data_IF_788978240194
#
_entry.id   IF_788978240194
#
_cell.length_a   1.000
_cell.length_b   1.000
_cell.length_c   1.000
_cell.angle_alpha   90.00
_cell.angle_beta   90.00
_cell.angle_gamma   90.00
#
_symmetry.space_group_name_H-M   'P 1'
#
loop_
_entity.id
_entity.type
_entity.pdbx_description
1 polymer ?
#
# COMPACT_ATOMS: atom_id res chain seq x y z
N UNK A 1 -5.21 17.16 4.05
CA UNK A 1 -5.56 16.03 3.32
C UNK A 1 -4.97 16.08 2.10
N UNK A 2 -4.41 14.94 1.87
CA UNK A 2 -4.52 14.11 0.33
C UNK A 2 -4.80 13.64 -0.64
N UNK A 3 -4.97 13.89 -1.67
CA UNK A 3 -5.73 13.35 -3.23
C UNK A 3 -4.97 12.20 -3.97
N UNK A 4 -4.77 11.84 -4.16
CA UNK A 4 -3.66 10.95 -5.19
C UNK A 4 -4.28 10.60 -6.17
N UNK A 5 -4.05 10.62 -7.83
CA UNK A 5 -4.19 10.19 -8.84
C UNK A 5 -3.62 8.86 -8.95
N UNK A 6 -4.05 7.64 -9.35
CA UNK A 6 -3.38 6.75 -9.90
C UNK A 6 -1.99 6.51 -10.63
N UNK A 7 -1.53 7.69 -11.32
CA UNK A 7 -0.44 8.00 -11.98
C UNK A 7 0.43 8.42 -10.96
N UNK A 8 0.08 9.28 -9.90
CA UNK A 8 1.16 9.98 -8.80
C UNK A 8 1.37 8.63 -7.24
N UNK A 9 0.67 7.84 -7.15
CA UNK A 9 0.10 6.79 -6.76
C UNK A 9 1.58 5.73 -7.51
N UNK A 10 1.39 5.36 -8.57
CA UNK A 10 2.57 4.74 -9.60
C UNK A 10 3.68 5.13 -9.41
N UNK A 11 4.03 6.17 -9.80
CA UNK A 11 4.88 6.77 -9.65
C UNK A 11 6.20 7.23 -8.47
N UNK A 12 5.41 6.55 -6.99
CA UNK A 12 5.84 6.91 -5.93
C UNK A 12 6.04 8.25 -5.10
N UNK A 13 4.97 8.97 -5.79
CA UNK A 13 4.95 10.44 -5.69
C UNK A 13 4.29 11.26 -4.26
N UNK A 14 4.16 10.50 -3.74
CA UNK A 14 3.30 10.81 -2.24
C UNK A 14 4.16 11.14 -1.32
N UNK A 15 3.39 12.08 0.18
CA UNK A 15 4.15 12.67 0.66
C UNK A 15 4.83 11.62 2.30
N UNK A 16 4.71 10.54 1.64
CA UNK A 16 4.44 9.32 3.08
C UNK A 16 6.02 8.49 1.81
N UNK A 17 7.19 8.73 3.01
CA UNK A 17 8.24 8.40 2.32
C UNK A 17 8.68 6.82 2.48
N UNK A 18 7.83 6.31 3.18
CA UNK A 18 7.61 4.64 3.55
C UNK A 18 6.77 3.64 2.73
N UNK A 19 5.73 4.71 2.26
CA UNK A 19 4.55 3.96 0.78
C UNK A 19 5.51 3.91 -0.70
N UNK A 20 6.51 5.55 -0.03
CA UNK A 20 7.05 5.11 -1.61
C UNK A 20 7.65 4.51 -1.97
N UNK A 21 8.93 4.38 -0.88
CA UNK A 21 9.90 2.63 -0.90
C UNK A 21 9.18 1.56 -1.13
N UNK A 22 7.59 1.80 -0.43
CA UNK A 22 6.58 0.47 -0.96
C UNK A 22 6.49 -0.15 -2.25
N UNK A 23 6.06 0.98 -2.92
CA UNK A 23 5.59 1.19 -4.34
C UNK A 23 7.23 1.01 -5.11
N UNK A 24 8.39 1.31 -4.94
CA UNK A 24 9.31 1.50 -5.75
C UNK A 24 9.57 0.03 -5.84
N UNK A 25 9.86 -0.90 -4.31
CA UNK A 25 10.58 -2.66 -4.19
C UNK A 25 9.45 -3.01 -5.29
N UNK A 26 7.99 -2.52 -4.82
CA UNK A 26 7.31 -3.63 -5.82
C UNK A 26 7.09 -3.49 -7.70
N UNK A 27 7.48 -2.15 -7.69
CA UNK A 27 8.36 -2.03 -9.35
C UNK A 27 9.28 -2.75 -9.49
N UNK A 28 10.63 -2.65 -9.06
CA UNK A 28 11.65 -3.31 -9.24
C UNK A 28 12.03 -4.99 -8.90
N UNK A 29 10.90 -5.12 -7.89
CA UNK A 29 11.25 -6.31 -7.72
C UNK A 29 9.86 -7.48 -7.50
N UNK A 30 8.97 -6.45 -8.24
CA UNK A 30 7.33 -7.71 -8.17
C UNK A 30 7.28 -8.28 -6.78
N UNK A 31 7.86 -7.88 -5.85
CA UNK A 31 7.64 -8.13 -4.50
C UNK A 31 7.45 -7.08 -3.35
N UNK A 32 6.67 -7.21 -2.19
CA UNK A 32 6.67 -6.85 -1.08
C UNK A 32 6.41 -6.84 -0.32
N UNK A 33 6.68 -6.34 1.09
CA UNK A 33 6.61 -7.04 1.96
C UNK A 33 5.08 -7.30 2.91
N UNK A 34 4.67 -8.48 3.25
CA UNK A 34 3.17 -8.19 3.68
C UNK A 34 3.04 -7.47 4.63
N UNK A 35 3.41 -7.07 5.55
CA UNK A 35 2.90 -6.15 6.42
C UNK A 35 3.03 -4.58 5.79
N UNK A 36 4.01 -4.43 4.71
CA UNK A 36 3.88 -3.38 4.35
C UNK A 36 2.64 -3.07 2.96
N UNK A 37 2.44 -4.58 2.29
CA UNK A 37 1.05 -4.35 1.78
C UNK A 37 0.45 -3.72 2.35
N UNK A 38 -0.29 -4.48 3.72
CA UNK A 38 -1.34 -3.74 4.22
C UNK A 38 -1.16 -2.74 4.42
N UNK A 39 0.12 -1.92 5.15
CA UNK A 39 0.08 -0.78 4.80
C UNK A 39 -0.66 0.27 3.73
N UNK A 40 0.72 -0.21 2.93
CA UNK A 40 0.06 0.12 1.18
C UNK A 40 -1.34 0.60 0.63
N UNK A 41 -1.90 -0.76 1.08
CA UNK A 41 -3.18 -0.79 0.47
C UNK A 41 -3.94 0.37 1.45
N UNK A 42 -4.06 0.29 2.93
CA UNK A 42 -5.13 1.32 3.77
C UNK A 42 -4.43 2.78 3.01
N UNK A 43 -3.27 3.12 2.33
CA UNK A 43 -3.10 4.42 2.42
C UNK A 43 -3.50 4.91 0.80
N UNK A 44 -3.70 3.71 -0.17
CA UNK A 44 -4.83 3.79 -1.34
C UNK A 44 -5.65 4.44 -0.99
N UNK A 45 -6.77 3.30 -0.05
CA UNK A 45 -8.05 3.87 0.52
C UNK A 45 -7.99 5.30 1.23
N UNK A 46 -6.81 5.82 2.10
CA UNK A 46 -7.24 6.84 2.59
C UNK A 46 -6.95 8.70 1.58
N UNK A 47 -6.18 7.65 0.42
CA UNK A 47 -5.45 9.00 -0.25
C UNK A 47 -6.37 8.99 -1.84
N UNK A 48 -8.01 8.03 -1.93
CA UNK A 48 -8.28 7.98 -2.86
C UNK A 48 -9.53 9.22 -2.45
N UNK A 49 -10.29 9.64 -3.79
CA UNK A 49 -11.82 10.38 -3.44
C UNK A 49 -12.63 9.52 -3.61
N UNK A 50 -13.30 8.18 -3.80
CA UNK A 50 -14.07 7.26 -3.23
C UNK A 50 -13.50 5.93 -2.87
N UNK A 51 -13.88 5.09 -2.43
CA UNK A 51 -13.58 3.56 -2.21
C UNK A 51 -13.62 2.67 -3.38
N UNK A 52 -14.38 2.78 -4.20
CA UNK A 52 -14.77 2.29 -5.49
C UNK A 52 -13.09 2.75 -6.68
N UNK A 53 -12.64 3.94 -6.64
CA UNK A 53 -11.26 4.22 -6.93
C UNK A 53 -10.24 3.77 -6.34
N UNK A 54 -9.91 3.78 -4.83
CA UNK A 54 -9.15 2.48 -4.21
C UNK A 54 -9.26 1.37 -4.79
N UNK A 55 -10.11 0.88 -4.52
CA UNK A 55 -10.49 -0.44 -5.13
C UNK A 55 -9.84 -0.53 -6.45
N UNK A 56 -9.88 0.12 -7.19
CA UNK A 56 -9.74 -0.23 -8.43
C UNK A 56 -8.19 0.39 -8.56
N UNK A 57 -7.89 1.67 -8.12
CA UNK A 57 -6.22 1.59 -7.82
C UNK A 57 -5.19 0.68 -7.30
N UNK A 58 -5.65 -0.08 -6.50
CA UNK A 58 -4.71 -1.03 -5.58
C UNK A 58 -5.21 -2.66 -6.66
N UNK A 59 -5.94 -2.83 -6.88
CA UNK A 59 -6.31 -3.82 -7.75
C UNK A 59 -5.53 -3.45 -8.79
N UNK A 60 -5.39 -2.88 -9.74
CA UNK A 60 -4.56 -2.60 -11.10
C UNK A 60 -2.95 -2.50 -10.91
N UNK A 61 -2.35 -1.86 -9.75
CA UNK A 61 -0.88 -2.02 -8.75
C UNK A 61 -0.44 -2.91 -8.79
N UNK A 62 -1.25 -3.84 -8.08
CA UNK A 62 -0.95 -4.98 -7.80
C UNK A 62 -1.12 -5.84 -8.64
N UNK A 63 -2.01 -6.14 -9.85
CA UNK A 63 -1.96 -7.16 -11.06
C UNK A 63 -0.82 -6.77 -11.59
N UNK A 64 -0.43 -5.30 -12.30
CA UNK A 64 0.94 -5.05 -12.48
C UNK A 64 1.94 -4.95 -12.98
N UNK A 65 2.42 -5.13 -11.12
CA UNK A 65 3.09 -5.36 -10.64
C UNK A 65 4.06 -6.18 -10.16
N UNK A 66 3.00 -7.11 -9.04
CA UNK A 66 2.79 -8.08 -8.25
C UNK A 66 3.63 -9.31 -9.04
N UNK A 67 4.69 -10.49 -8.73
CA UNK A 67 4.76 -11.64 -9.27
C UNK A 67 3.80 -12.39 -9.22
N UNK A 68 3.22 -12.42 -7.71
CA UNK A 68 2.14 -13.00 -7.25
C UNK A 68 0.90 -12.39 -7.51
N UNK A 69 0.52 -11.37 -8.42
CA UNK A 69 -0.58 -10.78 -8.72
C UNK A 69 -1.70 -11.60 -9.47
N UNK A 70 -2.73 -11.34 -9.43
CA UNK A 70 -4.00 -11.94 -10.43
C UNK A 70 -4.03 -13.24 -10.16
N UNK A 71 -3.57 -13.33 -8.61
CA UNK A 71 -4.17 -14.85 -8.06
C UNK A 71 -5.60 -14.79 -7.08
N UNK A 72 -6.34 -15.73 -6.81
CA UNK A 72 -7.19 -15.30 -5.68
C UNK A 72 -6.83 -14.75 -4.83
N UNK A 73 -6.16 -15.05 -4.57
CA UNK A 73 -5.19 -14.87 -2.67
C UNK A 73 -4.96 -13.45 -3.19
N UNK A 74 -4.07 -12.99 -4.07
CA UNK A 74 -3.74 -11.21 -4.25
C UNK A 74 -5.47 -10.33 -4.26
N UNK A 75 -6.33 -10.90 -5.09
CA UNK A 75 -7.89 -10.86 -4.63
C UNK A 75 -8.31 -10.44 -3.27
N UNK A 76 -7.92 -11.47 -2.47
CA UNK A 76 -8.85 -11.62 -1.44
C UNK A 76 -7.89 -10.50 -0.60
N UNK A 77 -6.46 -10.36 -0.76
CA UNK A 77 -5.71 -9.58 -0.10
C UNK A 77 -5.85 -7.82 -0.69
N UNK A 78 -6.37 -7.66 -1.30
CA UNK A 78 -7.03 -6.46 -2.04
C UNK A 78 -8.33 -6.14 -1.19
N UNK A 79 -9.46 -6.97 -1.22
CA UNK A 79 -10.41 -7.27 -0.58
C UNK A 79 -10.50 -6.65 0.78
N UNK A 80 -9.38 -7.41 1.76
CA UNK A 80 -9.36 -7.26 3.12
C UNK A 80 -8.53 -5.68 3.28
N UNK A 81 -8.13 -5.18 2.69
CA UNK A 81 -8.03 -3.58 2.70
C UNK A 81 -9.22 -3.33 2.79
N UNK A 82 -10.39 -3.37 1.80
CA UNK A 82 -11.40 -2.75 2.18
C UNK A 82 -12.79 -3.50 3.37
N UNK A 83 -12.36 -4.83 4.04
CA UNK A 83 -12.47 -4.80 5.34
C UNK A 83 -13.24 -6.68 5.16
N UNK A 84 -13.07 -6.86 3.10
CA UNK A 84 -12.87 -8.56 3.65
C UNK A 84 -12.78 -9.05 4.62
N UNK A 85 -12.91 -10.11 5.41
CA UNK A 85 -12.60 -11.23 6.44
C UNK A 85 -11.52 -10.80 7.42
N UNK A 86 -12.39 -9.33 7.75
CA UNK A 86 -12.02 -8.51 8.93
C UNK A 86 -13.55 -7.89 9.73
N UNK A 87 -12.97 -7.64 11.15
CA UNK A 87 -14.09 -7.39 11.90
C UNK A 87 -14.03 -5.59 11.54
N UNK A 88 -15.35 -5.12 12.42
CA UNK A 88 -15.19 -3.69 12.22
C UNK A 88 -14.21 -2.99 13.54
N UNK A 89 -13.99 -1.93 13.22
CA UNK A 89 -12.65 -0.94 14.07
C UNK A 89 -13.82 -0.17 14.89
N UNK A 90 -13.07 1.06 15.58
CA UNK A 90 -13.44 1.91 16.07
C UNK A 90 -13.96 3.22 14.64
N UNK A 91 -14.47 3.59 14.67
CA UNK A 91 -15.02 4.22 13.48
C UNK A 91 -14.22 5.73 13.24
N UNK A 92 -13.74 5.88 11.83
CA UNK A 92 -12.78 7.15 11.71
C UNK A 92 -13.10 8.09 10.69
N UNK A 93 -12.95 8.89 10.10
CA UNK A 93 -13.51 9.58 8.74
C UNK A 93 -12.59 8.72 7.70
N UNK A 94 -12.67 9.06 6.86
CA UNK A 94 -12.38 7.95 5.01
C UNK A 94 -12.49 6.72 5.38
N UNK A 95 -12.34 5.77 6.45
CA UNK A 95 -12.09 4.83 6.85
C UNK A 95 -13.67 4.16 7.47
N UNK A 96 -14.66 4.66 7.84
CA UNK A 96 -15.58 4.28 8.40
C UNK A 96 -14.89 3.43 9.39
N UNK A 97 -15.28 2.41 9.85
CA UNK A 97 -15.05 0.74 10.53
C UNK A 97 -13.72 -0.13 9.99
N UNK A 98 -13.64 0.18 9.02
CA UNK A 98 -12.40 -0.31 8.39
C UNK A 98 -10.94 -0.35 9.26
N UNK A 99 -10.39 -1.22 9.47
CA UNK A 99 -9.43 -1.26 10.39
C UNK A 99 -8.08 -0.20 9.19
N UNK A 100 -7.73 0.82 10.12
CA UNK A 100 -6.93 2.04 9.88
C UNK A 100 -5.65 1.88 10.21
N UNK A 101 -4.38 2.09 9.67
CA UNK A 101 -3.31 2.02 9.82
C UNK A 101 -2.53 3.14 9.28
N UNK A 102 -1.52 3.55 10.47
CA UNK A 102 -0.60 4.73 9.96
C UNK A 102 0.82 4.47 10.21
N UNK A 103 1.52 5.84 9.93
CA UNK A 103 2.88 5.67 9.87
C UNK A 103 3.66 5.33 11.31
N UNK A 104 2.86 6.02 11.90
CA UNK A 104 3.36 5.76 13.55
C UNK A 104 2.84 4.74 14.30
N UNK A 105 2.20 3.91 13.74
CA UNK A 105 1.82 2.23 13.86
C UNK A 105 2.83 1.76 13.67
N UNK A 106 3.26 1.90 12.22
CA UNK A 106 4.33 1.12 11.87
C UNK A 106 5.71 1.41 11.97
N UNK A 107 6.05 2.60 12.28
CA UNK A 107 7.62 2.88 12.93
C UNK A 107 7.42 2.36 14.23
N UNK A 108 6.26 2.10 15.45
CA UNK A 108 6.52 1.39 16.59
C UNK A 108 6.34 -0.35 15.81
N UNK A 109 6.02 -0.65 15.52
CA UNK A 109 5.98 -2.35 15.17
C UNK A 109 7.13 -2.74 13.93
N UNK A 110 8.00 -1.71 13.63
CA UNK A 110 8.73 -2.42 12.67
C UNK A 110 9.98 -1.18 12.05
N UNK A 111 11.30 -1.53 11.41
CA UNK A 111 11.88 -0.35 10.98
C UNK A 111 11.86 0.25 9.81
N UNK A 112 10.84 1.02 9.60
CA UNK A 112 10.45 1.70 8.28
C UNK A 112 11.35 2.35 7.36
N UNK A 113 12.59 3.22 8.46
CA UNK A 113 13.76 3.27 7.91
C UNK A 113 14.81 2.65 7.20
N UNK A 114 14.62 1.45 7.99
CA UNK A 114 15.53 0.79 7.74
C UNK A 114 14.90 -0.09 6.23
N UNK A 115 13.79 -0.38 6.09
CA UNK A 115 13.11 -0.62 5.04
C UNK A 115 13.74 0.28 3.56
N UNK A 116 13.35 1.89 4.03
CA UNK A 116 13.52 2.63 2.98
C UNK A 116 14.84 2.54 2.48
N UNK A 117 16.26 2.65 3.15
CA UNK A 117 17.37 2.00 2.93
C UNK A 117 17.78 1.06 2.03
N UNK A 118 17.34 0.30 2.54
CA UNK A 118 17.08 -1.45 2.20
C UNK A 118 16.77 -1.50 0.47
N UNK A 119 15.72 -0.53 0.11
CA UNK A 119 14.96 -0.56 -0.97
C UNK A 119 15.91 -0.11 -2.00
N UNK A 120 16.10 1.52 -1.50
CA UNK A 120 17.37 2.32 -2.50
C UNK A 120 18.37 1.59 -2.77
N UNK A 121 19.24 1.06 -1.56
CA UNK A 121 20.41 -0.20 -2.28
C UNK A 121 19.92 -1.22 -3.48
N UNK A 122 18.68 -2.20 -2.96
CA UNK A 122 18.58 -2.72 -4.11
C UNK A 122 17.97 -1.84 -5.97
N UNK A 123 17.53 -1.10 -5.43
CA UNK A 123 17.30 -0.53 -7.11
C UNK A 123 18.84 -0.16 -7.50
N UNK A 124 19.62 0.48 -6.82
CA UNK A 124 21.11 1.33 -7.14
C UNK A 124 21.74 -0.46 -7.72
N UNK A 125 21.32 -1.51 -7.29
CA UNK A 125 22.33 -2.71 -7.31
C UNK A 125 21.66 -3.04 -8.88
N UNK A 126 20.48 -2.79 -9.17
CA UNK A 126 20.01 -3.31 -10.63
C UNK A 126 19.79 -2.80 -12.02
N UNK A 127 20.35 -1.32 -11.51
CA UNK A 127 20.53 -0.72 -12.68
C UNK A 127 21.56 -0.59 -13.25
#
# INVERSE_FOLDING_TARGET
>A
EYVYTTKQLEGAETHDEYWNAAMREMVHTGYMHNYMRMYWGKKILEWSNTPEHAYRTTLYLNNKYFLDGRDPNSFANVAWVFGQHDRGWTEREVYGKVRYMSSGGLERKAKPGQYVEKVEKRIEESG
#
